data_IF_549883876337
#
_entry.id   IF_549883876337
#
_cell.length_a   1.000
_cell.length_b   1.000
_cell.length_c   1.000
_cell.angle_alpha   90.00
_cell.angle_beta   90.00
_cell.angle_gamma   90.00
#
_symmetry.space_group_name_H-M   'P 1'
#
loop_
_entity.id
_entity.type
_entity.pdbx_description
1 polymer ?
#
# COMPACT_ATOMS: atom_id res chain seq x y z
N UNK A 1 15.82 4.10 22.76
CA UNK A 1 14.92 2.82 22.63
C UNK A 1 14.59 2.35 21.04
N UNK A 2 15.39 1.99 20.87
CA UNK A 2 14.43 1.01 18.92
C UNK A 2 13.24 0.31 19.65
N UNK A 3 12.26 0.78 19.26
CA UNK A 3 11.06 0.07 19.82
C UNK A 3 11.06 -1.05 18.75
N UNK A 4 11.69 -1.59 18.74
CA UNK A 4 11.53 -3.65 17.61
C UNK A 4 10.45 -3.87 17.05
N UNK A 5 9.71 -3.17 16.79
CA UNK A 5 7.76 -3.12 16.07
C UNK A 5 7.98 -4.82 15.67
N UNK A 6 7.70 -5.83 16.70
CA UNK A 6 7.33 -7.27 16.34
C UNK A 6 6.21 -7.35 15.19
N UNK A 7 6.93 -7.65 13.99
CA UNK A 7 6.24 -8.25 12.50
C UNK A 7 5.87 -8.76 12.61
N UNK A 8 4.95 -9.67 11.92
CA UNK A 8 4.24 -11.10 12.10
C UNK A 8 4.63 -11.70 11.20
N UNK A 9 6.13 -12.42 11.86
CA UNK A 9 6.87 -13.74 11.41
C UNK A 9 5.94 -14.43 11.31
N UNK A 10 5.62 -14.73 12.48
CA UNK A 10 4.41 -16.02 12.04
C UNK A 10 3.33 -15.94 11.13
N UNK A 11 2.95 -15.31 10.73
CA UNK A 11 2.12 -15.76 9.18
C UNK A 11 2.91 -15.43 8.32
N UNK A 12 4.00 -16.12 8.36
CA UNK A 12 4.60 -16.21 7.18
C UNK A 12 4.49 -17.90 7.26
N UNK A 13 5.10 -18.32 5.65
CA UNK A 13 5.11 -19.93 6.46
C UNK A 13 6.36 -20.34 6.46
N UNK A 14 7.09 -21.80 7.46
CA UNK A 14 7.85 -21.75 7.79
C UNK A 14 9.30 -21.86 7.44
N UNK A 15 9.28 -22.20 6.25
CA UNK A 15 10.43 -22.06 4.96
C UNK A 15 10.67 -20.47 5.05
N UNK A 16 9.64 -19.87 4.33
CA UNK A 16 9.60 -18.33 4.52
C UNK A 16 10.56 -18.02 5.53
N UNK A 17 10.29 -17.67 6.93
CA UNK A 17 10.26 -18.14 8.25
C UNK A 17 11.83 -18.01 8.29
N UNK A 18 12.31 -19.03 7.82
CA UNK A 18 13.55 -19.95 8.20
C UNK A 18 15.00 -19.18 7.25
N UNK A 19 14.24 -18.76 6.15
CA UNK A 19 14.76 -17.88 5.02
C UNK A 19 15.30 -16.68 5.83
N UNK A 20 14.33 -15.84 5.99
CA UNK A 20 14.02 -14.68 6.75
C UNK A 20 15.22 -14.33 7.85
N UNK A 21 14.91 -15.28 8.33
CA UNK A 21 15.96 -15.03 9.87
C UNK A 21 17.29 -15.69 9.76
N UNK A 22 17.60 -16.27 8.11
CA UNK A 22 18.97 -16.10 7.92
C UNK A 22 19.09 -15.10 7.43
N UNK A 23 18.70 -14.54 6.49
CA UNK A 23 18.42 -13.27 5.68
C UNK A 23 18.91 -12.39 6.04
N UNK A 24 18.67 -12.13 7.40
CA UNK A 24 18.57 -10.75 8.33
C UNK A 24 19.86 -10.54 8.95
N UNK A 25 20.47 -12.17 9.49
CA UNK A 25 21.89 -12.21 9.84
C UNK A 25 23.10 -12.33 8.81
N UNK A 26 22.63 -12.78 7.79
CA UNK A 26 23.87 -13.18 6.89
C UNK A 26 23.52 -13.29 5.44
N UNK A 27 22.68 -12.11 4.78
CA UNK A 27 21.67 -12.16 3.49
C UNK A 27 23.03 -12.80 2.06
N UNK A 28 23.89 -12.85 2.13
CA UNK A 28 24.81 -13.58 1.17
C UNK A 28 25.11 -15.11 1.45
N UNK A 29 24.66 -15.63 2.20
CA UNK A 29 24.00 -16.87 2.21
C UNK A 29 23.24 -17.62 2.12
N UNK A 30 21.68 -16.67 1.79
CA UNK A 30 20.30 -17.04 0.98
C UNK A 30 20.12 -16.04 -0.27
N UNK A 31 19.13 -17.14 -0.90
CA UNK A 31 18.74 -16.70 -2.12
C UNK A 31 17.74 -15.59 -1.81
N UNK A 32 18.35 -14.41 -1.75
CA UNK A 32 17.50 -13.36 -1.81
C UNK A 32 16.38 -12.92 -3.17
N UNK A 33 16.19 -13.56 -3.94
CA UNK A 33 15.48 -13.26 -5.00
C UNK A 33 14.15 -14.61 -4.67
N UNK A 34 14.69 -15.72 -4.48
CA UNK A 34 13.36 -16.48 -3.73
C UNK A 34 12.95 -16.21 -2.63
N UNK A 35 13.66 -15.46 -1.69
CA UNK A 35 13.29 -15.00 -0.56
C UNK A 35 12.06 -13.95 -1.11
N UNK A 36 12.40 -12.88 -1.91
CA UNK A 36 11.91 -12.10 -2.13
C UNK A 36 9.74 -12.05 -3.21
N UNK A 37 10.31 -13.14 -3.59
CA UNK A 37 9.19 -14.12 -4.55
C UNK A 37 8.14 -14.51 -3.62
N UNK A 38 9.12 -15.16 -2.80
CA UNK A 38 8.19 -15.74 -1.43
C UNK A 38 7.12 -14.95 -0.28
N UNK A 39 7.96 -14.04 -0.14
CA UNK A 39 7.44 -12.98 0.76
C UNK A 39 6.38 -12.10 0.26
N UNK A 40 6.49 -11.68 -1.43
CA UNK A 40 4.87 -11.10 -2.24
C UNK A 40 4.41 -12.00 -2.23
N UNK A 41 4.71 -13.26 -3.10
CA UNK A 41 3.50 -14.36 -3.23
C UNK A 41 2.72 -14.16 -2.04
N UNK A 42 3.16 -14.14 -0.58
CA UNK A 42 2.36 -14.53 0.45
C UNK A 42 1.84 -13.09 0.76
N UNK A 43 2.12 -12.20 0.76
CA UNK A 43 1.12 -10.75 0.44
C UNK A 43 0.39 -10.70 -0.09
N UNK A 44 0.25 -11.05 -1.77
CA UNK A 44 -0.63 -11.04 -2.07
C UNK A 44 -1.84 -12.14 -1.93
N UNK A 45 -1.71 -13.37 -1.31
CA UNK A 45 -2.53 -13.93 -0.97
C UNK A 45 -3.17 -13.67 0.43
N UNK A 46 -2.79 -12.60 1.50
CA UNK A 46 -3.06 -12.49 2.59
C UNK A 46 -2.99 -10.67 2.94
N UNK A 47 -4.39 -10.12 2.69
CA UNK A 47 -4.00 -8.86 2.80
C UNK A 47 -3.31 -8.15 4.46
N UNK A 48 -3.47 -9.39 5.38
CA UNK A 48 -3.43 -9.09 6.61
C UNK A 48 -1.53 -8.96 6.67
N UNK A 49 -1.25 -9.56 5.56
CA UNK A 49 0.65 -9.26 5.37
C UNK A 49 0.92 -8.43 4.42
N UNK A 50 0.03 -7.92 3.88
CA UNK A 50 0.61 -6.51 3.14
C UNK A 50 1.28 -5.45 3.54
N UNK A 51 1.12 -5.09 4.93
CA UNK A 51 1.88 -4.40 5.57
C UNK A 51 3.33 -4.71 6.08
N UNK A 52 2.83 -5.72 6.80
CA UNK A 52 4.48 -6.32 7.34
C UNK A 52 5.43 -7.15 6.48
N UNK A 53 4.94 -7.42 4.85
CA UNK A 53 6.02 -7.81 4.23
C UNK A 53 6.61 -6.74 3.48
N UNK A 54 5.94 -4.98 3.31
CA UNK A 54 6.61 -3.98 3.08
C UNK A 54 7.56 -3.45 4.11
N UNK A 55 7.25 -3.81 5.30
CA UNK A 55 8.66 -3.44 6.76
C UNK A 55 9.53 -4.61 6.02
N UNK A 56 9.29 -5.77 6.16
CA UNK A 56 10.57 -6.85 5.93
C UNK A 56 11.10 -6.68 4.48
N UNK A 57 10.31 -6.35 3.39
CA UNK A 57 11.21 -5.94 2.39
C UNK A 57 11.75 -4.80 2.86
N UNK A 58 11.74 -3.74 3.28
CA UNK A 58 12.67 -2.55 3.33
C UNK A 58 13.45 -2.61 4.55
N UNK A 59 13.48 -3.89 5.54
CA UNK A 59 14.28 -3.81 6.03
C UNK A 59 15.82 -4.60 5.70
N UNK A 60 14.99 -5.44 4.80
CA UNK A 60 16.41 -6.78 3.94
C UNK A 60 16.60 -5.65 2.98
N UNK A 61 16.66 -4.76 2.35
CA UNK A 61 17.04 -3.98 1.55
C UNK A 61 18.11 -2.81 2.09
N UNK A 62 17.54 -2.65 3.69
CA UNK A 62 18.52 -2.02 4.69
C UNK A 62 19.74 -2.98 5.12
N UNK A 63 19.54 -4.45 5.28
CA UNK A 63 20.20 -5.31 5.98
C UNK A 63 21.78 -5.65 4.91
N UNK A 64 20.97 -5.74 3.58
CA UNK A 64 21.69 -6.26 2.81
C UNK A 64 23.03 -5.29 2.25
N UNK A 65 22.39 -3.69 2.18
CA UNK A 65 22.96 -2.43 1.74
C UNK A 65 24.52 -2.34 2.76
N UNK A 66 23.80 -2.83 4.25
CA UNK A 66 24.83 -2.78 4.95
C UNK A 66 25.76 -3.39 5.59
N UNK A 67 25.52 -5.04 5.24
CA UNK A 67 26.19 -6.38 5.07
C UNK A 67 26.94 -6.63 3.93
N UNK A 68 26.65 -6.45 2.69
CA UNK A 68 27.07 -7.16 1.81
C UNK A 68 27.86 -6.41 0.45
N UNK A 69 27.34 -4.70 0.87
CA UNK A 69 27.08 -3.91 -0.52
C UNK A 69 26.92 -4.21 -1.70
N UNK A 70 25.55 -5.39 -1.76
CA UNK A 70 25.00 -5.36 -3.06
C UNK A 70 23.55 -4.22 -2.92
N UNK A 71 22.62 -4.44 -4.05
CA UNK A 71 21.66 -4.56 -3.90
C UNK A 71 20.30 -5.46 -4.72
N UNK A 72 20.62 -6.76 -4.61
CA UNK A 72 20.13 -7.95 -5.38
C UNK A 72 19.06 -7.72 -5.14
N UNK A 73 18.32 -7.54 -3.73
CA UNK A 73 16.80 -7.56 -3.00
C UNK A 73 16.19 -6.49 -3.53
N UNK A 74 16.72 -5.41 -3.59
CA UNK A 74 16.35 -4.04 -3.51
C UNK A 74 15.57 -4.25 -5.02
N UNK A 75 16.74 -4.62 -6.06
CA UNK A 75 16.56 -4.71 -7.55
C UNK A 75 15.53 -5.73 -7.96
N UNK A 76 15.42 -6.90 -7.07
CA UNK A 76 14.16 -8.29 -7.75
C UNK A 76 13.00 -7.32 -7.07
N UNK A 77 12.75 -7.01 -5.72
CA UNK A 77 12.15 -6.41 -5.15
C UNK A 77 10.82 -5.35 -5.90
N UNK A 78 12.03 -4.42 -6.64
CA UNK A 78 11.20 -3.59 -7.70
C UNK A 78 11.19 -4.21 -8.98
N UNK A 79 11.64 -5.01 -9.03
CA UNK A 79 11.52 -5.88 -10.46
C UNK A 79 10.03 -6.29 -10.86
N UNK A 80 9.75 -7.37 -9.63
CA UNK A 80 8.92 -7.79 -8.92
C UNK A 80 7.52 -7.37 -8.87
N UNK A 81 7.62 -6.02 -8.06
CA UNK A 81 6.40 -5.02 -8.08
C UNK A 81 5.72 -4.41 -9.26
N UNK A 82 7.17 -4.43 -10.21
CA UNK A 82 7.01 -3.69 -11.52
C UNK A 82 5.49 -5.05 -12.30
N UNK A 83 6.32 -6.17 -12.60
CA UNK A 83 5.47 -7.07 -12.85
C UNK A 83 4.11 -7.04 -12.37
N UNK A 84 4.09 -6.76 -10.82
CA UNK A 84 2.44 -7.06 -10.44
C UNK A 84 1.84 -6.00 -11.13
N UNK A 85 2.67 -4.46 -10.71
CA UNK A 85 1.95 -3.38 -11.23
C UNK A 85 1.78 -3.95 -12.97
N UNK A 86 1.93 -3.91 -13.82
CA UNK A 86 2.18 -3.87 -15.14
C UNK A 86 0.85 -4.81 -15.66
N UNK A 87 0.38 -6.02 -14.58
CA UNK A 87 -0.67 -7.02 -14.83
C UNK A 87 -1.52 -6.73 -13.98
N UNK A 88 -1.81 -5.46 -13.38
CA UNK A 88 -2.83 -5.47 -12.45
C UNK A 88 -4.11 -5.30 -12.56
N UNK A 89 -4.56 -5.09 -14.44
CA UNK A 89 -5.95 -5.15 -14.65
C UNK A 89 -6.69 -6.38 -14.95
N UNK A 90 -5.50 -7.35 -15.24
CA UNK A 90 -5.54 -8.98 -15.69
C UNK A 90 -6.18 -9.40 -14.02
N UNK A 91 -5.07 -8.84 -12.86
CA UNK A 91 -5.44 -9.25 -11.67
C UNK A 91 -6.80 -9.03 -10.63
N UNK A 92 -6.84 -7.59 -11.31
CA UNK A 92 -7.84 -6.77 -10.85
C UNK A 92 -9.30 -7.90 -11.73
N UNK A 93 -9.01 -8.59 -13.02
CA UNK A 93 -10.59 -9.42 -13.44
C UNK A 93 -10.42 -10.53 -12.61
N UNK A 94 -9.26 -11.51 -12.49
CA UNK A 94 -9.38 -12.13 -11.97
C UNK A 94 -9.34 -12.49 -10.43
N UNK A 95 -9.27 -11.34 -9.66
CA UNK A 95 -9.41 -11.15 -7.63
C UNK A 95 -9.05 -10.62 -7.59
N UNK A 96 -10.14 -9.19 -7.32
CA UNK A 96 -10.48 -8.34 -6.60
C UNK A 96 -9.23 -8.35 -5.49
N UNK A 97 -9.37 -9.35 -4.32
CA UNK A 97 -8.63 -9.09 -3.28
C UNK A 97 -6.88 -9.19 -3.65
N UNK A 98 -6.79 -9.93 -4.98
CA UNK A 98 -5.14 -10.04 -4.87
C UNK A 98 -4.85 -8.23 -5.58
N UNK A 99 -5.78 -7.78 -6.27
CA UNK A 99 -5.28 -6.54 -6.56
C UNK A 99 -5.43 -5.75 -5.66
N UNK A 100 -6.17 -5.51 -4.32
CA UNK A 100 -5.98 -4.76 -3.56
C UNK A 100 -4.63 -4.83 -2.29
N UNK A 101 -4.35 -6.33 -2.44
CA UNK A 101 -3.12 -6.63 -2.12
C UNK A 101 -1.76 -5.95 -2.81
N UNK A 102 -2.38 -6.16 -4.07
CA UNK A 102 -0.75 -5.49 -4.85
C UNK A 102 -0.63 -4.02 -4.92
N UNK A 103 -2.03 -3.05 -4.83
CA UNK A 103 -2.08 -1.60 -4.38
C UNK A 103 -1.53 -1.18 -2.87
N UNK A 104 -2.13 -2.16 -2.11
CA UNK A 104 -1.34 -2.19 -0.62
C UNK A 104 -0.13 -2.75 -0.75
N UNK A 105 0.81 -3.30 -1.03
CA UNK A 105 1.78 -3.72 -1.17
C UNK A 105 2.58 -2.76 -1.72
N UNK A 106 2.59 -1.99 -2.97
CA UNK A 106 2.99 -0.94 -3.67
C UNK A 106 2.90 0.33 -2.98
N UNK A 107 2.14 0.47 -1.82
CA UNK A 107 1.37 2.04 -1.15
C UNK A 107 2.77 1.59 0.41
N UNK A 108 2.77 0.28 0.84
CA UNK A 108 3.32 0.22 2.15
C UNK A 108 4.74 0.02 1.05
N UNK A 109 5.64 -0.22 0.29
CA UNK A 109 6.56 0.17 0.18
C UNK A 109 7.28 1.47 -0.49
N UNK A 110 6.14 1.98 -1.09
CA UNK A 110 6.53 3.80 -1.06
C UNK A 110 6.69 4.04 0.04
N UNK A 111 5.88 4.16 1.31
CA UNK A 111 5.82 4.34 2.65
C UNK A 111 6.64 4.64 3.30
N UNK A 112 7.66 2.93 2.81
CA UNK A 112 8.89 2.85 3.71
C UNK A 112 10.62 2.29 2.81
N UNK A 113 10.09 2.96 1.79
CA UNK A 113 11.21 2.29 0.71
C UNK A 113 11.77 4.10 0.85
N UNK A 114 12.56 4.94 1.65
CA UNK A 114 13.45 6.09 1.32
C UNK A 114 14.62 5.81 0.78
N UNK A 115 15.28 6.31 -0.09
CA UNK A 115 16.55 6.91 -0.73
C UNK A 115 16.81 8.00 -0.18
N UNK A 116 18.10 8.56 0.75
CA UNK A 116 18.74 9.96 1.53
C UNK A 116 17.18 10.14 2.05
N UNK A 117 16.25 9.64 2.92
CA UNK A 117 15.24 10.14 3.87
C UNK A 117 13.98 10.33 2.81
N UNK A 118 14.71 10.42 1.50
CA UNK A 118 12.97 11.04 0.37
C UNK A 118 12.33 9.42 0.15
N UNK A 119 11.24 9.53 -0.20
CA UNK A 119 10.76 8.75 -1.01
C UNK A 119 11.07 8.36 -2.79
N UNK A 120 11.26 6.82 -2.84
CA UNK A 120 11.96 6.23 -3.88
C UNK A 120 10.71 7.33 -5.52
N UNK A 121 11.32 7.91 -6.07
CA UNK A 121 10.82 8.76 -7.06
C UNK A 121 9.67 7.71 -8.03
N UNK A 122 10.75 6.53 -8.42
CA UNK A 122 10.13 5.39 -9.43
C UNK A 122 8.38 4.42 -8.58
N UNK A 123 8.20 4.94 -7.27
CA UNK A 123 7.14 4.64 -6.96
C UNK A 123 6.30 5.53 -7.14
N UNK A 124 6.24 6.57 -6.72
CA UNK A 124 5.21 7.61 -7.23
C UNK A 124 4.27 7.34 -8.11
N UNK A 125 4.49 7.53 -9.17
CA UNK A 125 3.64 7.33 -10.62
C UNK A 125 2.62 6.10 -10.52
N UNK A 126 3.47 5.19 -10.58
CA UNK A 126 2.73 3.89 -10.25
C UNK A 126 1.49 3.90 -9.11
N UNK A 127 2.18 4.41 -7.75
CA UNK A 127 0.85 4.53 -6.70
C UNK A 127 0.13 4.71 -6.92
N UNK A 128 0.48 7.16 -7.76
CA UNK A 128 -0.94 7.12 -7.98
C UNK A 128 -1.58 6.35 -9.54
N UNK A 129 -1.10 6.26 -10.06
CA UNK A 129 -2.07 5.52 -11.13
C UNK A 129 -2.84 4.25 -10.35
N UNK A 130 -2.55 3.58 -9.36
CA UNK A 130 -2.76 2.04 -8.95
C UNK A 130 -4.22 3.06 -7.82
N UNK A 131 -4.17 4.51 -7.37
CA UNK A 131 -5.05 5.36 -6.98
C UNK A 131 -6.24 6.01 -7.73
N UNK A 132 -5.54 5.81 -8.66
CA UNK A 132 -6.33 6.96 -9.65
C UNK A 132 -7.82 5.28 -10.45
N UNK A 133 -7.01 4.50 -10.49
CA UNK A 133 -7.86 3.43 -10.92
C UNK A 133 -8.80 2.52 -10.12
N UNK A 134 -8.56 2.45 -8.77
CA UNK A 134 -9.77 2.75 -7.56
C UNK A 134 -10.56 3.65 -7.65
N UNK A 135 -10.79 5.20 -8.31
CA UNK A 135 -11.33 6.33 -8.33
C UNK A 135 -12.21 5.83 -9.41
N UNK A 136 -11.74 5.21 -10.24
CA UNK A 136 -12.79 4.70 -11.32
C UNK A 136 -14.47 4.68 -10.94
N UNK A 137 -15.41 5.29 -12.07
CA UNK A 137 -16.78 4.69 -11.65
C UNK A 137 -17.24 3.47 -10.85
N UNK A 138 -15.91 2.16 -12.52
CA UNK A 138 -16.54 0.92 -11.66
C UNK A 138 -15.74 0.29 -10.62
N UNK A 139 -14.65 0.68 -10.21
CA UNK A 139 -14.31 0.31 -9.12
C UNK A 139 -14.76 1.76 -7.55
N UNK A 140 -15.35 2.28 -7.93
CA UNK A 140 -16.32 3.18 -6.75
C UNK A 140 -17.64 2.66 -6.16
N UNK A 141 -18.14 1.50 -7.29
CA UNK A 141 -19.04 0.49 -7.12
C UNK A 141 -19.18 -0.53 -5.92
N UNK A 142 -17.91 -1.26 -6.03
CA UNK A 142 -16.92 -1.85 -4.97
C UNK A 142 -16.59 -1.58 -3.88
N UNK A 143 -17.13 -2.06 -2.74
CA UNK A 143 -16.95 -1.37 -1.36
C UNK A 143 -15.42 -1.68 -1.27
N UNK A 144 -14.53 -2.91 -1.48
CA UNK A 144 -13.13 -3.34 -1.19
C UNK A 144 -12.58 -2.63 -1.94
N UNK A 145 -12.59 -2.30 -2.97
CA UNK A 145 -12.01 -1.13 -3.57
C UNK A 145 -12.03 0.39 -2.86
N UNK A 146 -13.40 0.85 -2.40
CA UNK A 146 -13.40 2.15 -1.77
C UNK A 146 -12.31 1.78 -0.30
N UNK A 147 -12.31 0.93 -0.14
CA UNK A 147 -12.06 0.58 1.85
C UNK A 147 -10.53 0.70 1.32
N UNK A 148 -9.92 0.20 0.82
CA UNK A 148 -8.15 -0.06 0.31
C UNK A 148 -7.98 1.24 -0.13
N UNK A 149 -8.75 2.22 -1.14
CA UNK A 149 -8.54 3.79 -1.75
C UNK A 149 -8.10 4.57 -0.24
N UNK A 150 -9.27 4.38 0.92
CA UNK A 150 -9.57 4.86 1.15
C UNK A 150 -8.49 4.83 2.67
N UNK A 151 -7.76 3.50 3.03
CA UNK A 151 -6.93 2.79 3.77
C UNK A 151 -5.42 3.91 3.30
N UNK A 152 -5.36 3.52 2.09
CA UNK A 152 -3.88 4.35 1.24
C UNK A 152 -3.73 5.65 1.65
N UNK A 153 -5.28 6.22 0.63
CA UNK A 153 -5.42 7.92 1.30
C UNK A 153 -4.12 8.13 2.23
N UNK A 154 -5.27 7.73 3.44
CA UNK A 154 -5.11 7.96 5.21
C UNK A 154 -3.38 7.63 5.15
N UNK A 155 -2.48 7.44 4.63
CA UNK A 155 -1.23 6.48 5.13
C UNK A 155 -0.50 7.26 4.10
N UNK A 156 -0.47 7.37 2.75
CA UNK A 156 0.38 8.14 1.98
C UNK A 156 -0.21 9.41 1.03
N UNK A 157 -1.56 9.51 1.30
CA UNK A 157 -1.84 10.62 0.84
C UNK A 157 -1.05 12.06 1.04
N UNK A 158 -1.09 12.55 2.02
CA UNK A 158 -0.22 13.55 2.48
C UNK A 158 1.17 13.32 2.21
N UNK A 159 2.28 12.51 1.91
CA UNK A 159 3.21 12.42 1.56
C UNK A 159 2.84 12.16 -0.38
N UNK A 160 2.38 11.86 -1.08
CA UNK A 160 1.76 12.00 -2.27
C UNK A 160 1.84 13.57 -2.60
N UNK A 161 1.17 14.22 -2.09
CA UNK A 161 0.21 15.23 -1.94
C UNK A 161 2.02 16.38 -1.98
N UNK A 162 2.57 15.88 -1.40
CA UNK A 162 3.85 16.95 -1.26
C UNK A 162 4.80 16.83 -2.80
N UNK A 163 4.89 15.17 -2.98
CA UNK A 163 5.44 15.17 -4.27
C UNK A 163 5.10 15.91 -5.76
N UNK A 164 3.22 15.66 -5.52
CA UNK A 164 2.84 16.28 -6.52
C UNK A 164 1.21 16.69 -6.57
N UNK A 165 1.56 17.55 -6.34
CA UNK A 165 -0.29 18.88 -5.66
C UNK A 165 -1.28 18.15 -6.89
N UNK A 166 -0.47 18.86 -8.35
CA UNK A 166 -1.69 18.57 -9.23
C UNK A 166 -2.37 17.03 -9.59
N UNK A 167 -1.14 15.90 -9.28
CA UNK A 167 -1.97 14.84 -9.38
C UNK A 167 -3.04 14.51 -8.62
N UNK A 168 -2.60 14.82 -7.05
CA UNK A 168 -3.19 14.74 -6.05
C UNK A 168 -5.10 15.70 -5.86
N UNK A 169 -4.46 16.88 -6.76
CA UNK A 169 -6.00 17.57 -7.17
C UNK A 169 -6.63 16.60 -8.46
N UNK A 170 -6.56 16.21 -9.53
CA UNK A 170 -6.79 15.24 -10.74
C UNK A 170 -7.70 14.35 -9.78
N UNK A 171 -7.02 13.57 -8.85
CA UNK A 171 -7.07 12.38 -7.99
C UNK A 171 -8.67 12.78 -7.45
N UNK A 172 -8.85 13.93 -6.44
CA UNK A 172 -10.16 14.56 -5.91
C UNK A 172 -10.86 14.82 -6.83
N UNK A 173 -10.87 15.40 -7.74
CA UNK A 173 -11.79 15.40 -8.47
C UNK A 173 -12.51 14.62 -9.01
N UNK A 174 -11.89 13.12 -9.30
CA UNK A 174 -12.75 11.90 -9.45
C UNK A 174 -13.31 11.80 -8.39
N UNK A 175 -13.08 11.55 -7.09
CA UNK A 175 -13.28 11.25 -6.12
C UNK A 175 -15.17 12.30 -5.78
N UNK A 176 -15.06 13.50 -5.73
CA UNK A 176 -15.76 14.28 -5.69
C UNK A 176 -17.08 14.19 -7.02
N UNK A 177 -16.38 13.77 -8.07
CA UNK A 177 -17.68 13.17 -9.19
C UNK A 177 -18.04 12.17 -9.52
N UNK A 178 -17.33 11.46 -8.26
CA UNK A 178 -18.01 9.32 -7.97
C UNK A 178 -19.14 10.08 -6.66
N UNK A 179 -18.54 11.07 -6.31
CA UNK A 179 -19.61 11.37 -4.87
C UNK A 179 -21.02 11.57 -5.27
N UNK A 180 -20.89 12.59 -6.33
CA UNK A 180 -21.99 13.75 -6.82
C UNK A 180 -23.22 12.81 -7.98
N UNK A 181 -21.93 12.30 -8.84
CA UNK A 181 -22.82 11.81 -9.89
C UNK A 181 -23.03 10.35 -10.23
N UNK A 182 -22.77 9.59 -9.21
CA UNK A 182 -22.76 8.08 -8.93
C UNK A 182 -23.62 7.96 -8.27
N UNK A 183 -24.75 7.28 -8.32
CA UNK A 183 -26.48 6.66 -7.99
C UNK A 183 -26.00 5.22 -7.61
N UNK A 184 -24.84 4.69 -7.70
CA UNK A 184 -25.02 2.93 -7.50
C UNK A 184 -24.08 2.84 -6.49
N UNK A 185 -23.39 3.99 -5.41
CA UNK A 185 -22.63 4.15 -4.37
C UNK A 185 -23.43 3.44 -3.26
N UNK A 186 -22.73 2.36 -2.97
CA UNK A 186 -23.18 1.83 -1.84
C UNK A 186 -22.89 2.95 -0.37
N UNK A 187 -24.05 2.21 0.72
CA UNK A 187 -24.07 3.29 1.75
C UNK A 187 -22.63 3.56 2.81
N UNK A 188 -21.90 2.65 3.33
CA UNK A 188 -20.23 2.46 3.23
C UNK A 188 -19.48 3.47 2.63
N UNK A 189 -19.47 2.94 1.11
CA UNK A 189 -18.77 3.72 -0.14
C UNK A 189 -18.70 5.59 0.06
N UNK A 190 -20.11 5.69 0.40
CA UNK A 190 -20.41 6.97 0.18
C UNK A 190 -19.67 7.54 1.49
N UNK A 191 -20.28 7.12 2.15
CA UNK A 191 -19.54 7.23 3.87
C UNK A 191 -17.81 7.24 3.87
N UNK A 192 -17.29 6.43 3.41
CA UNK A 192 -15.72 6.35 2.47
C UNK A 192 -15.31 7.58 2.31
N UNK A 193 -15.85 7.87 1.28
CA UNK A 193 -15.53 8.54 0.48
C UNK A 193 -15.97 10.64 0.53
N UNK A 194 -17.06 10.63 1.35
CA UNK A 194 -17.21 11.90 2.54
C UNK A 194 -16.14 12.18 3.25
N UNK A 195 -15.60 11.18 4.26
CA UNK A 195 -14.51 11.19 5.08
C UNK A 195 -13.23 11.28 4.95
N UNK A 196 -12.90 10.72 3.19
CA UNK A 196 -11.38 11.06 2.80
C UNK A 196 -11.75 12.79 2.10
N UNK A 197 -12.93 13.26 1.68
CA UNK A 197 -12.65 14.37 1.06
C UNK A 197 -12.59 15.89 2.47
N UNK A 198 -13.43 15.18 3.43
CA UNK A 198 -13.38 16.07 4.82
C UNK A 198 -11.84 15.93 4.96
N UNK A 199 -11.23 14.76 5.57
CA UNK A 199 -9.98 14.65 5.43
C UNK A 199 -8.54 15.21 4.96
N UNK A 200 -8.83 15.37 3.60
CA UNK A 200 -7.68 16.19 2.75
C UNK A 200 -8.13 17.34 2.84
N UNK A 201 -9.69 18.30 3.09
CA UNK A 201 -9.92 19.45 3.05
C UNK A 201 -9.24 19.71 4.42
N UNK A 202 -9.33 19.08 5.90
CA UNK A 202 -8.41 19.32 6.93
C UNK A 202 -6.79 19.31 6.79
N UNK A 203 -6.40 19.01 5.85
CA UNK A 203 -5.32 19.08 5.38
C UNK A 203 -4.38 17.64 6.09
N UNK A 204 -5.37 16.65 5.62
CA UNK A 204 -4.78 15.23 6.08
C UNK A 204 -4.82 14.79 7.59
N UNK A 205 -5.77 15.34 7.85
CA UNK A 205 -6.36 15.67 9.69
C UNK A 205 -7.85 15.40 9.97
N UNK A 206 -8.00 14.35 10.85
CA UNK A 206 -9.48 14.16 10.94
C UNK A 206 -9.80 15.65 12.01
N UNK A 207 -11.19 16.11 12.02
CA UNK A 207 -11.79 17.28 13.08
C UNK A 207 -12.29 15.98 14.17
N UNK A 208 -12.13 16.31 15.49
CA UNK A 208 -12.83 15.81 16.45
C UNK A 208 -14.02 15.47 16.06
N UNK A 209 -14.89 16.50 15.52
CA UNK A 209 -15.97 15.88 15.43
C UNK A 209 -16.34 14.91 14.44
N UNK A 210 -15.92 14.94 13.21
CA UNK A 210 -15.48 14.41 12.06
C UNK A 210 -15.20 12.55 12.74
N UNK A 211 -14.15 12.66 13.50
CA UNK A 211 -13.94 11.40 14.43
C UNK A 211 -15.00 10.72 15.18
N UNK A 212 -15.88 11.58 15.86
CA UNK A 212 -17.53 10.97 16.45
C UNK A 212 -18.19 10.62 15.35
N UNK A 213 -18.27 11.52 14.48
CA UNK A 213 -19.49 10.95 13.15
C UNK A 213 -18.97 10.15 12.60
N UNK A 214 -18.02 9.20 12.69
CA UNK A 214 -17.51 8.29 11.38
C UNK A 214 -17.21 7.18 12.70
N UNK A 215 -16.54 7.04 13.63
CA UNK A 215 -16.30 6.17 14.32
C UNK A 215 -16.94 5.82 15.69
N UNK A 216 -17.81 6.76 16.14
CA UNK A 216 -18.68 6.50 17.34
C UNK A 216 -19.92 6.33 17.40
N UNK A 217 -20.53 7.23 16.13
CA UNK A 217 -21.98 6.92 15.89
C UNK A 217 -22.28 5.52 15.68
N UNK A 218 -23.13 4.80 16.24
CA UNK A 218 -23.70 3.71 16.14
C UNK A 218 -24.69 3.67 15.13
N UNK A 219 -24.81 3.19 14.29
CA UNK A 219 -25.72 3.16 13.04
C UNK A 219 -26.37 2.21 13.69
N UNK A 220 -28.18 3.00 13.80
CA UNK A 220 -29.29 1.86 14.30
C UNK A 220 -29.86 0.97 13.77
#
# INVERSE_FOLDING_TARGET
>A
MEQTEEWRIQALNTETQQMLKTALTDPGTVDLVKLCDLIVDQALKDSSLCRDAGHICCTLVQVEAKRSSTSVFRRNMLTRLQQEFTRREETRRRSLHEWVCVVSLLCNVFDRLKVNNSPMAALVDPVYDCLFRLAQPDALVNEVEVDCLALQLHRVGEQLEKLNTRRMDELFFLLRDGFLLQDDLSSMSRLLLLELLEFRAASWNLSKNAQRYYYSEVVE
#
